data_IF_394992621713
#
_entry.id   IF_394992621713
#
_cell.length_a   1.000
_cell.length_b   1.000
_cell.length_c   1.000
_cell.angle_alpha   90.00
_cell.angle_beta   90.00
_cell.angle_gamma   90.00
#
_symmetry.space_group_name_H-M   'P 1'
#
loop_
_entity.id
_entity.type
_entity.pdbx_description
1 polymer ?
#
# COMPACT_ATOMS: atom_id res chain seq x y z
N UNK A 1 21.54 -6.81 5.01
CA UNK A 1 20.17 -6.34 5.77
C UNK A 1 19.76 -8.16 5.75
N UNK A 2 19.63 -8.32 7.45
CA UNK A 2 19.01 -9.79 8.07
C UNK A 2 17.80 -10.00 7.79
N UNK A 3 17.59 -10.93 7.85
CA UNK A 3 16.01 -11.33 7.62
C UNK A 3 15.47 -11.87 8.81
N UNK A 4 14.40 -11.58 8.61
CA UNK A 4 13.51 -11.43 10.11
C UNK A 4 13.41 -13.05 10.18
N UNK A 5 13.83 -13.41 11.77
CA UNK A 5 13.74 -14.84 12.63
C UNK A 5 11.98 -14.73 13.27
N UNK A 6 11.20 -15.87 12.87
CA UNK A 6 10.00 -16.46 13.47
C UNK A 6 10.05 -17.73 14.16
N UNK A 7 11.42 -17.90 14.89
CA UNK A 7 11.37 -19.43 15.46
C UNK A 7 11.54 -20.50 14.68
N UNK A 8 11.42 -21.64 14.62
CA UNK A 8 11.60 -22.89 14.51
C UNK A 8 10.15 -23.40 13.90
N UNK A 9 9.26 -23.10 13.93
CA UNK A 9 7.72 -23.35 13.92
C UNK A 9 7.51 -23.56 12.24
N UNK A 10 6.57 -24.59 11.82
CA UNK A 10 6.28 -24.41 9.73
C UNK A 10 6.00 -23.48 9.07
N UNK A 11 5.27 -22.44 10.04
CA UNK A 11 4.68 -21.00 9.77
C UNK A 11 5.80 -20.28 9.44
N UNK A 12 6.48 -20.00 10.70
CA UNK A 12 7.98 -19.49 10.95
C UNK A 12 8.55 -19.61 9.60
N UNK A 13 9.03 -20.41 9.23
CA UNK A 13 10.13 -21.10 8.57
C UNK A 13 9.44 -20.90 6.61
N UNK A 14 8.07 -21.00 6.71
CA UNK A 14 7.76 -20.33 5.60
C UNK A 14 7.42 -18.52 5.46
N UNK A 15 7.63 -17.96 6.64
CA UNK A 15 7.64 -16.80 6.64
C UNK A 15 9.09 -16.00 6.38
N UNK A 16 10.16 -16.98 7.00
CA UNK A 16 11.80 -16.46 6.68
C UNK A 16 11.97 -17.03 5.20
N UNK A 17 11.64 -18.17 4.38
CA UNK A 17 11.86 -18.51 3.34
C UNK A 17 11.14 -17.59 2.54
N UNK A 18 9.78 -17.11 2.61
CA UNK A 18 9.35 -15.91 1.50
C UNK A 18 10.16 -14.87 1.78
N UNK A 19 10.76 -14.24 2.85
CA UNK A 19 11.72 -13.37 2.58
C UNK A 19 13.08 -13.45 1.96
N UNK A 20 13.56 -15.03 2.56
CA UNK A 20 14.90 -15.11 1.34
C UNK A 20 14.18 -14.68 -0.03
N UNK A 21 13.05 -15.47 -0.70
CA UNK A 21 12.77 -15.45 -1.77
C UNK A 21 12.67 -13.65 -2.24
N UNK A 22 11.71 -12.98 -1.67
CA UNK A 22 12.03 -11.68 -1.94
C UNK A 22 13.30 -11.26 -2.05
N UNK A 23 14.30 -11.08 -1.04
CA UNK A 23 15.83 -10.85 -1.17
C UNK A 23 16.43 -11.06 -1.91
N UNK A 24 16.13 -12.68 -3.07
CA UNK A 24 16.75 -13.36 -3.91
C UNK A 24 16.11 -12.59 -5.51
N UNK A 25 14.94 -12.55 -5.43
CA UNK A 25 14.28 -12.00 -6.48
C UNK A 25 14.11 -10.65 -6.53
N UNK A 26 13.93 -9.74 -5.63
CA UNK A 26 13.81 -8.33 -5.72
C UNK A 26 15.31 -7.09 -5.01
N UNK A 27 15.77 -8.07 -4.68
CA UNK A 27 17.12 -7.33 -3.81
C UNK A 27 16.49 -6.75 -2.53
N UNK A 28 17.40 -6.95 -1.21
CA UNK A 28 17.15 -6.37 0.18
C UNK A 28 17.33 -5.33 0.16
N UNK A 29 17.69 -4.26 -0.58
CA UNK A 29 17.27 -2.69 -0.33
C UNK A 29 16.01 -2.30 -0.71
N UNK A 30 15.49 -2.79 -1.52
CA UNK A 30 13.67 -2.81 -1.80
C UNK A 30 13.02 -3.05 -0.62
N UNK A 31 13.22 -3.97 -0.34
CA UNK A 31 12.30 -4.70 1.07
C UNK A 31 12.45 -3.65 2.27
N UNK A 32 13.35 -2.79 2.41
CA UNK A 32 13.71 -1.76 3.76
C UNK A 32 13.17 -0.40 3.47
N UNK A 33 11.96 -0.33 2.50
CA UNK A 33 11.00 0.65 1.85
C UNK A 33 10.15 0.51 2.97
N UNK A 34 9.61 1.18 3.66
CA UNK A 34 8.49 1.70 4.52
C UNK A 34 6.89 2.07 4.26
N UNK A 35 6.33 2.00 4.50
CA UNK A 35 5.01 2.78 4.25
C UNK A 35 4.05 2.59 5.30
N UNK A 36 3.28 3.49 5.51
CA UNK A 36 1.74 3.42 5.97
C UNK A 36 0.44 2.34 5.23
N UNK A 37 0.02 1.28 6.30
CA UNK A 37 -1.13 0.80 5.62
C UNK A 37 -2.07 1.39 6.13
N UNK A 38 -3.35 1.68 5.77
CA UNK A 38 -4.72 1.97 5.91
C UNK A 38 -5.66 0.69 5.69
N UNK A 39 -6.41 0.41 7.09
CA UNK A 39 -6.97 -1.18 6.80
C UNK A 39 -8.65 0.07 7.06
N UNK A 40 -9.39 -0.47 5.97
CA UNK A 40 -11.09 0.46 5.78
C UNK A 40 -12.24 0.00 5.95
N UNK A 41 -13.18 -0.28 6.27
CA UNK A 41 -14.28 -1.03 6.30
C UNK A 41 -15.45 0.08 6.67
N UNK A 42 -16.64 -0.04 5.79
CA UNK A 42 -17.85 0.02 5.85
C UNK A 42 -18.46 -0.28 6.79
N UNK A 43 -19.44 0.41 7.67
CA UNK A 43 -20.26 -0.62 8.80
C UNK A 43 -21.27 -1.54 8.16
N UNK A 44 -21.29 -2.61 8.83
CA UNK A 44 -22.59 -3.67 7.97
C UNK A 44 -23.85 -3.20 8.02
N UNK A 45 -24.03 -1.74 8.96
CA UNK A 45 -25.68 -1.40 8.78
C UNK A 45 -25.56 -0.09 6.83
N UNK A 46 -24.46 0.22 6.32
CA UNK A 46 -24.25 0.89 4.99
C UNK A 46 -24.90 -0.04 4.08
N UNK A 47 -24.20 -1.27 4.11
CA UNK A 47 -24.44 -2.73 3.33
C UNK A 47 -25.70 -3.15 3.43
N UNK A 48 -26.55 -3.33 4.65
CA UNK A 48 -27.85 -3.52 4.31
C UNK A 48 -28.69 -2.38 3.96
N UNK A 49 -28.58 -1.63 4.39
CA UNK A 49 -29.24 -0.08 3.84
C UNK A 49 -29.08 0.03 1.92
N UNK A 50 -28.01 0.15 1.46
CA UNK A 50 -27.99 -0.26 0.28
C UNK A 50 -28.32 -1.02 -0.98
N UNK A 51 -28.08 -2.06 -0.46
CA UNK A 51 -28.79 -3.49 -0.83
C UNK A 51 -30.25 -3.29 -0.86
N UNK A 52 -30.88 -2.66 0.06
CA UNK A 52 -32.54 -2.64 0.26
C UNK A 52 -32.99 -1.43 -0.79
N UNK A 53 -32.15 -0.29 -0.53
CA UNK A 53 -32.66 0.66 -1.60
C UNK A 53 -32.08 0.43 -2.60
N UNK A 54 -31.38 -0.55 -3.18
CA UNK A 54 -31.50 -0.88 -4.71
C UNK A 54 -32.10 -2.08 -5.22
N UNK A 55 -33.00 -2.03 -4.06
CA UNK A 55 -34.16 -3.60 -4.57
C UNK A 55 -33.27 -4.92 -4.20
N UNK A 56 -31.87 -5.49 -4.41
CA UNK A 56 -31.38 -6.18 -4.89
C UNK A 56 -31.48 -7.39 -3.84
N UNK A 57 -31.63 -8.49 -4.36
CA UNK A 57 -32.27 -9.55 -3.32
C UNK A 57 -31.16 -10.82 -3.38
N UNK A 58 -29.66 -10.31 -3.49
CA UNK A 58 -28.87 -10.93 -3.78
C UNK A 58 -28.30 -11.45 -2.31
N UNK A 59 -27.39 -12.00 -2.28
CA UNK A 59 -26.11 -12.87 -0.66
C UNK A 59 -26.02 -11.19 -0.20
N UNK A 60 -26.34 -10.76 1.28
CA UNK A 60 -25.87 -9.28 1.74
C UNK A 60 -23.71 -9.35 1.46
N UNK A 61 -23.28 -10.61 1.47
CA UNK A 61 -21.96 -10.77 1.09
C UNK A 61 -21.59 -10.75 0.13
N UNK A 62 -21.99 -10.79 -0.99
CA UNK A 62 -21.92 -10.82 -2.56
C UNK A 62 -21.94 -9.30 -2.97
N UNK A 63 -23.21 -8.55 -1.91
CA UNK A 63 -23.68 -6.98 -2.31
C UNK A 63 -22.09 -6.34 -1.56
N UNK A 64 -21.79 -6.82 -1.00
CA UNK A 64 -20.54 -5.82 0.46
C UNK A 64 -19.09 -6.04 -0.74
N UNK A 65 -19.06 -7.45 -1.45
CA UNK A 65 -18.10 -8.01 -1.88
C UNK A 65 -17.98 -7.08 -3.65
N UNK A 66 -19.44 -6.59 -4.24
CA UNK A 66 -19.22 -6.00 -5.01
C UNK A 66 -18.91 -4.51 -5.12
N UNK A 67 -19.23 -4.12 -3.88
CA UNK A 67 -19.01 -2.76 -3.41
C UNK A 67 -17.98 -2.51 -3.08
N UNK A 68 -16.98 -3.09 -2.42
CA UNK A 68 -15.62 -3.24 -2.18
C UNK A 68 -15.19 -3.40 -3.61
N UNK A 69 -15.29 -4.16 -4.77
CA UNK A 69 -14.32 -3.83 -5.86
C UNK A 69 -15.43 -3.11 -6.94
N UNK A 70 -16.02 -2.03 -6.47
CA UNK A 70 -16.15 -0.63 -6.83
C UNK A 70 -15.56 0.60 -5.90
N UNK A 71 -15.43 0.18 -4.69
CA UNK A 71 -14.37 1.15 -4.11
C UNK A 71 -12.78 1.10 -4.69
N UNK A 72 -12.42 -0.02 -4.86
CA UNK A 72 -11.16 -0.10 -5.39
C UNK A 72 -10.69 0.02 -7.21
N UNK A 73 -12.16 0.11 -8.25
CA UNK A 73 -11.90 0.96 -9.16
C UNK A 73 -11.77 2.03 -9.26
N UNK A 74 -12.63 2.49 -8.57
CA UNK A 74 -12.47 3.57 -8.06
C UNK A 74 -11.03 4.58 -7.34
N UNK A 75 -10.49 3.90 -6.54
CA UNK A 75 -9.74 4.28 -5.94
C UNK A 75 -8.36 4.03 -7.23
N UNK A 76 -8.34 3.28 -8.23
CA UNK A 76 -7.26 3.15 -9.18
C UNK A 76 -7.45 4.08 -10.15
N UNK A 77 -8.73 4.55 -10.42
CA UNK A 77 -8.70 5.94 -11.21
C UNK A 77 -8.39 6.95 -10.49
N UNK A 78 -8.49 7.03 -9.22
CA UNK A 78 -8.50 8.74 -8.04
C UNK A 78 -6.92 8.54 -7.61
N UNK A 79 -6.28 7.73 -7.47
CA UNK A 79 -5.75 7.41 -6.29
C UNK A 79 -4.00 7.54 -6.60
N UNK A 80 -4.32 8.53 -7.82
CA UNK A 80 -2.88 9.48 -8.21
C UNK A 80 -3.10 10.71 -6.96
N UNK A 81 -4.26 10.82 -6.83
CA UNK A 81 -4.47 12.37 -5.96
C UNK A 81 -3.91 12.13 -4.49
N UNK A 82 -4.57 10.54 -4.21
CA UNK A 82 -4.34 10.73 -2.44
C UNK A 82 -2.68 10.83 -2.94
N UNK A 83 -1.55 10.37 -3.75
CA UNK A 83 -0.31 9.99 -3.73
C UNK A 83 -0.10 11.74 -3.84
N UNK A 84 -0.31 12.32 -4.66
CA UNK A 84 -0.04 13.76 -5.05
C UNK A 84 -0.03 14.71 -3.21
N UNK A 85 -1.21 14.43 -2.97
CA UNK A 85 -1.64 15.19 -1.24
C UNK A 85 -0.25 14.49 -0.50
N UNK A 86 -0.41 13.04 -0.44
CA UNK A 86 0.27 12.60 1.05
C UNK A 86 1.97 12.37 0.54
N UNK A 87 2.57 12.17 -0.79
CA UNK A 87 3.51 11.66 -0.93
C UNK A 87 4.48 12.38 -0.06
N UNK A 88 5.77 12.00 -0.06
CA UNK A 88 6.75 12.44 0.93
C UNK A 88 8.07 11.91 1.15
N UNK A 89 8.15 10.94 -0.29
CA UNK A 89 9.34 10.58 -0.51
C UNK A 89 9.85 11.02 -1.80
N UNK A 90 10.56 12.29 -1.94
CA UNK A 90 10.22 12.90 -3.54
C UNK A 90 12.28 12.39 -3.79
N UNK A 91 12.92 12.52 -3.09
CA UNK A 91 14.03 11.87 -3.02
C UNK A 91 15.01 10.80 -2.18
N UNK A 92 15.75 10.15 -1.94
CA UNK A 92 16.78 8.79 -1.96
C UNK A 92 18.18 9.11 -2.02
N UNK A 93 18.61 7.70 -0.85
CA UNK A 93 20.00 7.77 -1.25
C UNK A 93 20.35 7.56 -2.55
N UNK A 94 21.70 7.51 -2.99
CA UNK A 94 22.44 6.91 -4.37
C UNK A 94 22.50 5.93 -4.52
N UNK A 95 22.66 5.13 -2.83
CA UNK A 95 22.87 3.73 -3.19
C UNK A 95 21.91 2.78 -2.97
N UNK A 96 20.30 3.65 -3.80
CA UNK A 96 19.52 2.56 -3.48
C UNK A 96 19.60 2.38 -5.08
N UNK A 97 19.79 3.18 -5.96
CA UNK A 97 20.10 3.11 -7.36
C UNK A 97 21.23 2.26 -7.97
N UNK A 98 21.45 1.60 -8.52
CA UNK A 98 21.99 0.75 -9.16
C UNK A 98 22.90 1.15 -10.49
N UNK A 99 23.70 1.52 -10.76
CA UNK A 99 24.21 2.03 -11.91
C UNK A 99 23.71 3.49 -12.27
N UNK A 100 23.25 4.29 -13.47
CA UNK A 100 23.38 5.62 -13.41
C UNK A 100 21.53 5.74 -13.20
N UNK A 101 21.39 6.79 -12.38
CA UNK A 101 20.10 7.39 -12.23
C UNK A 101 19.12 7.34 -13.45
N UNK A 102 17.62 7.41 -13.30
CA UNK A 102 16.73 7.19 -14.34
C UNK A 102 17.12 9.46 -14.16
N UNK A 103 16.31 9.32 -15.77
CA UNK A 103 17.16 10.92 -15.99
C UNK A 103 16.17 11.98 -15.33
N UNK A 104 14.42 11.64 -14.60
CA UNK A 104 13.92 12.71 -13.82
C UNK A 104 14.97 12.85 -12.79
N UNK A 105 15.71 11.79 -12.26
CA UNK A 105 16.62 12.36 -11.01
C UNK A 105 17.75 13.32 -10.80
N UNK A 106 18.39 14.13 -10.24
CA UNK A 106 19.10 15.00 -10.35
C UNK A 106 20.13 14.92 -8.83
N UNK A 107 21.50 15.05 -9.19
CA UNK A 107 22.00 14.46 -7.42
C UNK A 107 22.38 15.96 -6.75
N UNK A 108 21.64 15.68 -5.66
CA UNK A 108 21.96 16.77 -4.66
C UNK A 108 23.17 16.47 -3.57
N UNK A 109 24.55 17.18 -3.95
CA UNK A 109 25.15 16.30 -3.17
C UNK A 109 25.98 14.86 -3.50
N UNK A 110 26.36 14.53 -2.79
CA UNK A 110 27.03 13.05 -3.37
C UNK A 110 26.23 11.76 -3.63
N UNK A 111 25.20 11.89 -2.22
CA UNK A 111 25.10 10.60 -1.55
C UNK A 111 23.51 10.67 -1.77
N UNK A 112 22.47 11.96 -2.17
CA UNK A 112 21.10 12.38 -2.42
C UNK A 112 20.81 12.55 -3.73
N UNK A 113 19.83 11.55 -4.43
CA UNK A 113 19.13 11.97 -6.05
C UNK A 113 17.53 12.82 -5.20
N UNK A 114 17.26 13.73 -6.05
CA UNK A 114 16.15 14.47 -5.81
C UNK A 114 15.39 14.10 -7.25
N UNK A 115 13.93 14.01 -7.13
CA UNK A 115 12.69 14.03 -8.14
C UNK A 115 12.63 15.38 -7.73
N UNK A 116 13.09 16.23 -8.71
CA UNK A 116 12.22 17.78 -8.70
C UNK A 116 10.63 18.32 -8.26
N UNK A 117 10.01 17.55 -9.53
CA UNK A 117 8.48 17.57 -9.25
C UNK A 117 7.74 16.42 -8.36
N UNK A 118 9.36 15.40 -8.17
CA UNK A 118 8.16 14.13 -8.01
C UNK A 118 7.58 14.21 -6.25
N UNK A 119 6.49 13.18 -6.50
CA UNK A 119 5.44 13.48 -4.96
C UNK A 119 5.92 12.47 -4.16
N UNK A 120 6.28 10.82 -4.91
CA UNK A 120 6.60 9.47 -3.82
C UNK A 120 7.14 8.33 -4.98
N UNK A 121 8.58 8.88 -5.11
CA UNK A 121 9.52 7.87 -5.03
C UNK A 121 9.06 6.40 -5.14
N UNK A 122 8.57 6.18 -3.76
CA UNK A 122 8.65 4.82 -3.37
C UNK A 122 7.49 4.16 -4.38
N UNK A 123 6.57 4.71 -4.48
CA UNK A 123 5.58 3.99 -4.87
C UNK A 123 5.37 4.21 -6.77
N UNK A 124 6.64 5.07 -7.30
CA UNK A 124 6.90 4.99 -8.80
C UNK A 124 8.07 4.08 -8.87
N UNK A 125 8.53 4.11 -10.61
CA UNK A 125 9.63 3.81 -10.59
C UNK A 125 10.81 2.34 -10.26
N UNK A 126 11.13 3.58 -8.77
CA UNK A 126 12.54 3.08 -8.06
C UNK A 126 11.53 2.03 -6.64
N UNK A 127 10.99 2.00 -6.99
CA UNK A 127 9.45 1.63 -5.88
C UNK A 127 9.38 0.51 -5.71
N UNK A 128 8.54 -0.37 -5.06
CA UNK A 128 7.99 -1.59 -5.27
C UNK A 128 8.09 -2.37 -6.17
N UNK A 129 7.55 -1.48 -7.56
CA UNK A 129 7.37 -2.44 -8.89
C UNK A 129 8.50 -3.10 -9.72
N UNK A 130 7.93 -4.26 -9.50
CA UNK A 130 9.23 -5.19 -9.96
C UNK A 130 8.37 -5.04 -11.46
N UNK A 131 9.38 -5.28 -12.35
CA UNK A 131 9.05 -5.28 -14.31
C UNK A 131 8.26 -6.78 -14.50
N UNK A 132 8.66 -7.72 -13.14
CA UNK A 132 8.42 -9.24 -13.69
C UNK A 132 6.91 -9.39 -13.07
N UNK A 133 5.96 -7.99 -12.64
CA UNK A 133 4.84 -8.39 -12.14
C UNK A 133 3.90 -6.89 -13.52
N UNK A 134 4.60 -6.36 -13.77
CA UNK A 134 4.02 -5.32 -14.62
C UNK A 134 3.05 -5.90 -15.73
N UNK A 135 2.79 -7.23 -16.08
CA UNK A 135 2.07 -8.06 -16.97
C UNK A 135 1.21 -8.68 -15.91
N UNK A 136 1.35 -8.00 -14.85
CA UNK A 136 -0.14 -9.14 -13.59
C UNK A 136 -1.14 -7.36 -13.78
N UNK A 137 -1.88 -7.06 -14.47
CA UNK A 137 -3.17 -5.91 -14.64
C UNK A 137 -4.26 -7.28 -14.42
N UNK A 138 -4.37 -6.73 -13.38
CA UNK A 138 -5.45 -7.10 -12.33
C UNK A 138 -6.88 -5.92 -12.58
N UNK A 139 -7.69 -6.45 -13.53
CA UNK A 139 -9.20 -5.84 -13.19
C UNK A 139 -9.96 -6.33 -12.04
N UNK A 140 -10.39 -5.37 -10.99
CA UNK A 140 -11.40 -5.70 -10.54
C UNK A 140 -12.87 -5.54 -10.05
N UNK A 141 -13.27 -6.42 -11.68
CA UNK A 141 -14.40 -6.35 -12.05
C UNK A 141 -15.19 -7.82 -11.05
N UNK A 142 -14.56 -8.43 -10.83
CA UNK A 142 -15.15 -9.81 -10.50
C UNK A 142 -14.15 -10.26 -9.67
N UNK A 143 -14.28 -10.52 -8.39
CA UNK A 143 -13.68 -11.60 -7.52
C UNK A 143 -12.96 -12.34 -7.46
N UNK A 144 -14.08 -13.39 -8.41
CA UNK A 144 -13.43 -14.89 -9.11
C UNK A 144 -12.01 -14.61 -10.09
N UNK A 145 -12.26 -12.92 -10.72
CA UNK A 145 -11.14 -13.29 -11.19
C UNK A 145 -9.64 -12.10 -11.20
N UNK A 146 -9.65 -11.84 -10.07
CA UNK A 146 -8.87 -11.54 -8.88
C UNK A 146 -8.44 -12.84 -8.58
N UNK A 147 -9.01 -13.60 -7.79
CA UNK A 147 -8.52 -14.77 -7.15
C UNK A 147 -8.20 -16.00 -8.09
N UNK A 148 -8.23 -16.02 -9.14
CA UNK A 148 -8.06 -16.95 -10.32
C UNK A 148 -6.44 -16.28 -10.80
N UNK A 149 -6.67 -14.96 -11.14
CA UNK A 149 -4.87 -13.87 -11.90
C UNK A 149 -3.69 -14.23 -10.21
N UNK A 150 -4.51 -14.50 -9.21
CA UNK A 150 -2.93 -14.30 -8.03
C UNK A 150 -2.94 -16.14 -8.14
N UNK A 151 -4.01 -16.79 -8.16
CA UNK A 151 -3.54 -18.49 -8.18
C UNK A 151 -3.08 -18.58 -9.08
N UNK A 152 -3.29 -18.40 -10.25
CA UNK A 152 -2.16 -18.73 -11.37
C UNK A 152 -1.00 -18.35 -11.46
N UNK A 153 -0.75 -16.73 -11.20
CA UNK A 153 0.29 -16.16 -10.93
C UNK A 153 1.44 -16.72 -9.83
N UNK A 154 0.81 -17.79 -8.42
CA UNK A 154 1.36 -18.47 -7.70
C UNK A 154 2.19 -20.21 -7.75
N UNK A 155 0.98 -20.47 -9.19
CA UNK A 155 0.86 -21.84 -9.23
C UNK A 155 1.86 -22.34 -10.59
N UNK A 156 1.93 -21.23 -11.67
CA UNK A 156 2.48 -21.11 -12.94
C UNK A 156 4.32 -20.96 -12.83
N UNK A 157 4.78 -21.86 -13.39
CA UNK A 157 6.53 -21.45 -12.94
C UNK A 157 6.78 -20.26 -13.71
N UNK A 158 7.85 -19.49 -13.47
CA UNK A 158 8.54 -18.63 -14.37
C UNK A 158 9.62 -18.53 -14.04
N UNK A 159 10.24 -18.92 -15.18
CA UNK A 159 11.66 -19.16 -15.90
C UNK A 159 12.90 -18.40 -14.89
N UNK A 160 12.92 -17.31 -15.08
CA UNK A 160 13.83 -16.74 -14.59
C UNK A 160 13.64 -16.77 -12.54
N UNK A 161 12.87 -17.32 -12.04
CA UNK A 161 12.93 -17.53 -10.84
C UNK A 161 13.26 -18.82 -10.59
N UNK A 162 13.10 -20.31 -11.90
CA UNK A 162 13.63 -21.18 -11.67
C UNK A 162 14.52 -21.47 -11.99
N UNK A 163 15.58 -20.53 -12.10
CA UNK A 163 16.97 -20.65 -12.63
C UNK A 163 17.68 -20.39 -11.65
N UNK A 164 16.83 -19.69 -10.33
CA UNK A 164 17.53 -19.26 -9.06
C UNK A 164 17.60 -20.91 -8.26
N UNK A 165 19.33 -20.71 -7.62
CA UNK A 165 19.39 -21.79 -6.93
C UNK A 165 18.55 -22.43 -5.45
N UNK A 166 18.44 -23.23 -5.02
CA UNK A 166 17.10 -24.24 -4.65
C UNK A 166 17.31 -24.03 -3.30
N UNK A 167 18.63 -23.52 -2.54
CA UNK A 167 18.99 -23.07 -1.43
C UNK A 167 19.97 -22.11 -1.04
N UNK A 168 20.40 -21.59 -0.39
CA UNK A 168 21.49 -20.48 0.10
C UNK A 168 21.39 -20.39 1.77
N UNK A 169 23.21 -20.33 2.03
CA UNK A 169 23.27 -20.91 2.77
C UNK A 169 22.56 -22.06 3.88
N UNK A 170 22.41 -23.11 3.63
CA UNK A 170 21.66 -24.68 3.94
C UNK A 170 19.92 -24.15 3.75
N UNK A 171 19.73 -22.92 3.65
CA UNK A 171 18.19 -22.81 3.73
C UNK A 171 18.12 -22.45 2.65
N UNK A 172 16.82 -23.19 2.24
CA UNK A 172 15.61 -23.47 1.27
C UNK A 172 15.47 -22.05 0.68
N UNK A 173 16.06 -21.26 -0.55
CA UNK A 173 15.70 -19.90 -1.30
C UNK A 173 14.47 -19.11 -0.87
N UNK A 174 13.77 -19.88 -1.63
CA UNK A 174 12.24 -19.43 -2.05
C UNK A 174 11.01 -20.53 -1.78
N UNK A 175 9.95 -20.00 -1.68
CA UNK A 175 8.89 -21.11 -1.13
C UNK A 175 8.24 -22.01 -2.69
N UNK A 176 8.22 -21.43 -3.82
CA UNK A 176 7.96 -22.09 -5.11
C UNK A 176 9.22 -21.49 -6.19
N UNK A 177 8.48 -21.48 -7.51
CA UNK A 177 8.84 -21.15 -8.90
C UNK A 177 8.14 -20.15 -9.53
N UNK A 178 6.77 -20.03 -8.68
CA UNK A 178 5.88 -18.98 -9.50
C UNK A 178 5.99 -17.75 -10.05
N UNK A 179 5.68 -16.94 -10.53
CA UNK A 179 5.47 -15.40 -10.27
C UNK A 179 5.54 -14.72 -9.35
N UNK A 180 4.73 -15.72 -8.43
CA UNK A 180 4.10 -14.98 -7.03
C UNK A 180 5.19 -16.10 -6.19
N UNK A 181 5.37 -15.78 -5.14
CA UNK A 181 5.40 -16.94 -3.67
C UNK A 181 4.13 -17.05 -3.47
N UNK A 182 3.52 -16.10 -2.70
CA UNK A 182 2.36 -16.22 -1.75
C UNK A 182 1.43 -15.14 -2.61
N UNK A 183 0.27 -14.79 -2.49
CA UNK A 183 -0.57 -13.25 -2.45
C UNK A 183 0.06 -12.22 -2.24
N UNK A 184 0.81 -12.29 -0.93
CA UNK A 184 1.25 -11.49 0.03
C UNK A 184 2.55 -10.40 -1.47
N UNK A 185 2.87 -11.34 -2.02
CA UNK A 185 4.04 -10.77 -2.77
C UNK A 185 4.04 -9.87 -3.90
N UNK A 186 2.44 -9.81 -4.26
CA UNK A 186 1.29 -9.02 -5.07
C UNK A 186 1.74 -7.54 -5.12
N UNK A 187 2.32 -7.01 -5.42
CA UNK A 187 2.25 -5.46 -5.16
C UNK A 187 1.41 -4.59 -5.60
N UNK A 188 0.30 -4.09 -4.99
CA UNK A 188 -0.81 -2.92 -5.21
C UNK A 188 -0.86 -2.24 -4.49
N UNK A 189 -1.41 -0.94 -5.20
CA UNK A 189 -1.68 0.25 -4.22
C UNK A 189 -2.64 0.40 -3.11
N UNK A 190 -4.19 -1.21 -3.60
CA UNK A 190 -4.95 -1.40 -2.64
C UNK A 190 -5.33 -2.67 -2.89
N UNK A 191 -5.44 -3.52 -1.68
CA UNK A 191 -5.60 -5.08 -1.96
C UNK A 191 -7.39 -5.31 -1.04
N UNK A 192 -8.10 -6.03 -1.29
CA UNK A 192 -9.10 -6.87 -0.91
C UNK A 192 -8.66 -7.73 0.43
N UNK A 193 -9.33 -7.26 1.56
CA UNK A 193 -9.26 -8.11 2.79
C UNK A 193 -10.29 -9.21 3.12
N UNK A 194 -9.68 -10.16 4.06
CA UNK A 194 -10.89 -11.18 4.98
C UNK A 194 -9.49 -11.53 5.89
N UNK A 195 -9.97 -11.30 6.88
CA UNK A 195 -9.31 -12.01 7.92
C UNK A 195 -9.34 -13.80 8.11
N UNK A 196 -7.85 -14.11 7.98
CA UNK A 196 -7.67 -15.50 7.38
C UNK A 196 -7.41 -16.39 9.10
N UNK A 197 -7.60 -17.20 8.88
CA UNK A 197 -7.66 -18.33 10.02
C UNK A 197 -5.69 -19.02 9.89
N UNK A 198 -5.83 -19.64 10.83
CA UNK A 198 -3.79 -20.06 11.12
C UNK A 198 -3.57 -21.10 9.10
N UNK A 199 -3.04 -20.71 8.98
CA UNK A 199 -2.36 -21.65 7.64
C UNK A 199 -3.63 -21.32 6.49
N UNK A 200 -4.24 -20.32 6.64
CA UNK A 200 -5.14 -19.95 5.53
C UNK A 200 -5.21 -19.65 4.24
N UNK A 201 -4.75 -19.18 3.38
CA UNK A 201 -4.62 -18.83 2.30
C UNK A 201 -5.26 -17.48 2.23
N UNK A 202 -4.85 -16.51 1.89
CA UNK A 202 -6.13 -15.15 1.80
C UNK A 202 -7.41 -15.63 0.18
N UNK A 203 -6.25 -15.84 -0.87
CA UNK A 203 -7.42 -16.19 -1.79
C UNK A 203 -8.43 -16.93 -1.30
N UNK A 204 -8.30 -17.80 -0.36
CA UNK A 204 -9.12 -19.21 -0.46
C UNK A 204 -10.23 -18.19 0.40
N UNK A 205 -9.69 -17.54 1.80
CA UNK A 205 -10.73 -16.66 2.88
C UNK A 205 -11.53 -15.68 2.00
N UNK A 206 -11.14 -14.97 0.70
CA UNK A 206 -11.87 -14.29 -0.11
C UNK A 206 -12.67 -14.88 -1.13
N UNK A 207 -12.38 -15.88 -1.25
CA UNK A 207 -13.65 -16.86 -2.11
C UNK A 207 -14.25 -17.42 -1.29
N UNK A 208 -14.30 -17.93 -0.07
CA UNK A 208 -15.05 -18.71 0.74
C UNK A 208 -16.66 -17.58 1.33
N UNK A 209 -15.60 -16.64 1.75
CA UNK A 209 -16.54 -15.28 2.85
C UNK A 209 -16.33 -13.92 1.95
N UNK A 210 -16.13 -13.25 0.97
CA UNK A 210 -15.78 -12.43 -0.13
C UNK A 210 -14.93 -11.32 0.83
N UNK A 211 -15.21 -9.89 0.38
CA UNK A 211 -13.64 -9.16 0.98
C UNK A 211 -14.94 -8.70 2.39
N UNK A 212 -14.68 -8.23 3.21
CA UNK A 212 -14.25 -7.65 4.54
C UNK A 212 -14.24 -6.03 4.71
N UNK A 213 -12.89 -5.45 4.56
CA UNK A 213 -12.18 -4.47 4.29
C UNK A 213 -11.23 -4.51 3.24
N UNK A 214 -10.83 -3.10 3.08
CA UNK A 214 -9.72 -2.94 1.83
C UNK A 214 -8.71 -2.76 2.88
N UNK A 215 -7.69 -3.11 2.28
CA UNK A 215 -6.43 -2.42 2.81
C UNK A 215 -5.58 -1.22 1.48
N UNK A 216 -5.35 0.10 2.13
CA UNK A 216 -4.56 0.66 1.39
C UNK A 216 -2.74 1.17 1.73
N UNK A 217 -2.34 1.11 0.72
CA UNK A 217 -1.06 0.71 0.83
C UNK A 217 -0.25 1.65 -0.34
N UNK A 218 -0.54 2.83 -0.21
CA UNK A 218 -0.06 3.91 -1.11
C UNK A 218 0.61 4.76 -0.65
N UNK A 219 0.39 4.88 0.74
CA UNK A 219 0.69 6.15 1.86
C UNK A 219 2.36 5.88 1.85
N UNK A 220 2.96 6.74 1.81
CA UNK A 220 4.21 7.01 2.33
C UNK A 220 3.97 7.49 4.11
N UNK A 221 5.38 7.22 4.70
CA UNK A 221 5.99 7.67 5.81
C UNK A 221 5.63 9.67 5.85
N UNK A 222 4.96 10.31 6.43
CA UNK A 222 5.31 11.67 7.01
C UNK A 222 6.48 11.79 7.53
N UNK A 223 7.41 12.52 7.52
CA UNK A 223 8.75 12.69 7.94
C UNK A 223 8.11 13.45 8.91
N UNK A 224 7.25 14.69 9.07
CA UNK A 224 6.92 15.82 9.82
C UNK A 224 5.89 15.38 10.75
N UNK A 225 5.56 14.25 11.11
CA UNK A 225 5.10 13.46 11.87
C UNK A 225 5.22 12.45 12.98
N UNK A 226 5.07 12.31 14.10
CA UNK A 226 5.64 11.48 15.06
C UNK A 226 4.97 9.68 14.80
N UNK A 227 4.06 9.86 13.92
CA UNK A 227 3.80 8.07 13.93
C UNK A 227 3.79 8.00 12.39
N UNK A 228 4.16 8.94 11.81
CA UNK A 228 4.10 8.92 10.26
C UNK A 228 2.66 9.23 9.37
N UNK A 229 1.74 9.61 9.86
CA UNK A 229 0.52 9.97 9.53
C UNK A 229 -0.01 10.65 10.86
N UNK A 230 -0.80 11.81 10.08
CA UNK A 230 -1.77 12.39 10.91
C UNK A 230 -3.30 12.56 10.71
N UNK A 231 -3.96 13.14 11.93
CA UNK A 231 -5.37 12.97 12.02
C UNK A 231 -5.84 13.88 10.94
N UNK A 232 -5.46 14.74 9.93
CA UNK A 232 -5.74 15.39 9.07
C UNK A 232 -5.77 14.26 7.82
N UNK A 233 -4.67 13.54 7.87
CA UNK A 233 -4.19 12.44 6.76
C UNK A 233 -5.38 11.36 7.03
N UNK A 234 -5.47 11.30 8.58
CA UNK A 234 -6.65 10.21 8.43
C UNK A 234 -8.21 10.21 7.61
N UNK A 235 -8.21 11.80 8.15
CA UNK A 235 -9.85 12.31 7.83
C UNK A 235 -10.20 12.26 6.14
N UNK A 236 -9.00 13.01 5.33
CA UNK A 236 -8.42 12.63 4.25
C UNK A 236 -9.06 11.66 2.93
N UNK A 237 -8.28 10.40 4.04
CA UNK A 237 -8.09 8.96 3.40
C UNK A 237 -9.44 8.05 3.68
N UNK A 238 -10.62 8.53 4.98
CA UNK A 238 -12.11 8.35 4.88
C UNK A 238 -12.84 9.12 4.12
N UNK A 239 -12.40 9.97 3.80
CA UNK A 239 -13.56 10.98 2.74
C UNK A 239 -12.94 10.40 1.32
N UNK A 240 -12.01 10.65 0.89
CA UNK A 240 -11.98 10.05 -0.32
C UNK A 240 -11.92 8.60 -0.47
N UNK A 241 -12.13 7.30 0.29
CA UNK A 241 -12.46 6.15 0.45
C UNK A 241 -14.11 6.17 0.69
N UNK A 242 -14.92 7.58 1.05
CA UNK A 242 -16.19 7.10 1.16
C UNK A 242 -16.76 7.83 -0.49
N UNK A 243 -15.70 8.76 -0.73
CA UNK A 243 -16.08 9.32 -1.91
C UNK A 243 -16.71 8.40 -3.27
N UNK A 244 -15.09 7.66 -2.90
CA UNK A 244 -15.72 6.12 -3.72
C UNK A 244 -16.25 5.51 -3.62
N UNK A 245 -16.69 5.12 -2.51
CA UNK A 245 -18.00 4.32 -2.16
C UNK A 245 -19.52 5.12 -2.89
N UNK A 246 -19.73 6.28 -2.76
CA UNK A 246 -20.62 6.60 -3.16
C UNK A 246 -20.79 7.12 -4.98
N UNK A 247 -19.93 7.12 -5.62
CA UNK A 247 -19.58 7.72 -6.84
C UNK A 247 -19.88 6.18 -7.90
N UNK A 248 -20.39 6.53 -8.81
CA UNK A 248 -20.38 5.35 -9.65
C UNK A 248 -19.15 4.46 -10.19
N UNK A 249 -19.07 3.37 -10.28
CA UNK A 249 -17.84 2.82 -10.65
C UNK A 249 -18.28 1.96 -11.65
N UNK A 250 -17.95 2.80 -13.37
CA UNK A 250 -17.72 1.88 -14.17
C UNK A 250 -17.12 0.47 -14.74
N UNK A 251 -16.90 -0.60 -15.03
CA UNK A 251 -15.99 -1.32 -15.54
C UNK A 251 -14.68 -0.83 -15.82
N UNK A 252 -13.44 -1.79 -15.21
CA UNK A 252 -12.32 -1.71 -15.94
C UNK A 252 -12.63 -2.11 -17.33
N UNK A 253 -11.73 -2.02 -18.20
CA UNK A 253 -10.60 -2.41 -19.33
C UNK A 253 -9.36 -2.32 -19.66
N UNK A 254 -8.85 -2.84 -20.53
CA UNK A 254 -7.29 -2.72 -20.54
C UNK A 254 -6.73 -1.64 -20.72
N UNK A 255 -8.02 -0.58 -21.36
CA UNK A 255 -7.33 0.42 -22.16
C UNK A 255 -7.31 1.62 -20.50
N UNK A 256 -8.23 1.61 -20.22
CA UNK A 256 -8.84 2.50 -18.94
C UNK A 256 -7.72 1.84 -17.92
N UNK A 257 -7.46 0.52 -17.60
CA UNK A 257 -6.26 0.32 -16.51
C UNK A 257 -5.27 1.15 -17.05
N UNK A 258 -4.69 0.97 -18.47
CA UNK A 258 -3.25 1.53 -18.86
C UNK A 258 -3.39 3.06 -18.82
N UNK A 259 -4.90 3.49 -19.15
CA UNK A 259 -4.57 4.88 -18.84
C UNK A 259 -4.50 5.27 -16.72
N UNK A 260 -4.87 5.00 -16.34
CA UNK A 260 -4.85 4.77 -14.94
C UNK A 260 -3.02 4.87 -14.33
N UNK A 261 -2.92 3.47 -14.91
CA UNK A 261 -1.73 3.97 -14.55
C UNK A 261 -0.14 4.38 -14.99
N UNK A 262 -0.93 5.32 -16.43
CA UNK A 262 -0.22 6.09 -16.72
C UNK A 262 -0.03 7.40 -15.86
N UNK A 263 -1.37 7.81 -15.97
CA UNK A 263 -1.54 8.98 -14.98
C UNK A 263 -0.76 8.79 -13.77
N UNK A 264 -1.06 7.44 -12.82
CA UNK A 264 -0.53 7.44 -11.71
C UNK A 264 0.75 7.41 -11.69
N UNK A 265 1.87 7.13 -12.83
CA UNK A 265 3.55 7.65 -12.93
C UNK A 265 3.88 8.96 -13.01
N UNK A 266 2.86 9.19 -14.03
CA UNK A 266 3.75 10.95 -13.88
C UNK A 266 3.17 11.65 -12.80
N UNK A 267 2.21 10.94 -12.19
CA UNK A 267 1.57 11.80 -11.02
C UNK A 267 2.94 11.66 -9.73
N UNK A 268 3.63 10.54 -9.69
CA UNK A 268 4.18 10.13 -8.85
C UNK A 268 5.39 10.61 -9.38
N UNK A 269 6.24 10.84 -9.84
CA UNK A 269 7.86 11.18 -10.41
C UNK A 269 7.62 12.49 -11.18
N UNK A 270 6.39 13.04 -11.43
CA UNK A 270 6.03 14.86 -11.87
C UNK A 270 5.01 15.28 -11.87
N UNK A 271 4.63 15.10 -10.16
CA UNK A 271 3.00 15.37 -9.41
C UNK A 271 3.11 16.79 -9.50
N UNK A 272 4.59 17.84 -9.24
CA UNK A 272 4.33 19.64 -8.61
C UNK A 272 4.68 19.52 -10.12
N UNK A 273 4.57 19.24 -11.21
CA UNK A 273 5.51 20.26 -12.29
C UNK A 273 3.85 20.77 -12.23
N UNK A 274 4.03 22.39 -13.09
CA UNK A 274 3.06 23.18 -13.30
C UNK A 274 2.16 22.38 -14.54
N UNK A 275 3.35 22.11 -15.73
CA UNK A 275 3.17 21.93 -16.84
C UNK A 275 2.36 20.14 -17.10
N UNK A 276 2.20 19.31 -16.13
CA UNK A 276 2.06 17.77 -16.22
C UNK A 276 0.72 18.01 -16.37
N UNK A 277 0.71 16.93 -17.89
CA UNK A 277 -0.60 16.84 -18.23
C UNK A 277 -1.04 15.57 -17.56
N UNK A 278 -2.22 15.11 -17.94
CA UNK A 278 -2.99 13.67 -17.16
C UNK A 278 -3.84 13.37 -18.56
N UNK A 279 -3.86 12.30 -18.66
CA UNK A 279 -4.72 11.85 -19.99
C UNK A 279 -5.88 11.55 -19.26
N UNK A 280 -7.11 11.90 -20.34
CA UNK A 280 -8.89 11.83 -20.02
C UNK A 280 -9.16 10.56 -21.11
N UNK A 281 -10.29 10.07 -20.27
CA UNK A 281 -10.92 8.85 -21.23
C UNK A 281 -11.40 9.43 -22.01
N UNK A 282 -11.18 10.47 -23.09
CA UNK A 282 -11.50 10.92 -24.72
C UNK A 282 -10.40 10.80 -24.86
N UNK A 283 -9.01 10.32 -24.30
CA UNK A 283 -7.75 10.50 -24.64
C UNK A 283 -6.96 11.93 -24.88
N UNK A 284 -7.51 12.76 -24.59
CA UNK A 284 -7.34 14.41 -24.39
C UNK A 284 -6.49 14.56 -23.71
N UNK A 285 -5.25 15.35 -23.37
CA UNK A 285 -4.35 15.26 -22.33
C UNK A 285 -4.46 17.05 -21.51
N UNK A 286 -4.93 16.97 -20.34
CA UNK A 286 -5.64 18.12 -19.45
C UNK A 286 -4.84 18.43 -18.24
N UNK A 287 -4.40 19.87 -17.74
CA UNK A 287 -3.42 19.93 -16.73
C UNK A 287 -3.62 19.19 -15.71
N UNK A 288 -3.10 18.04 -14.76
CA UNK A 288 -3.50 18.06 -13.34
C UNK A 288 -4.90 18.29 -12.26
N UNK A 289 -4.55 19.71 -12.33
CA UNK A 289 -5.56 20.64 -11.62
C UNK A 289 -7.11 20.06 -11.97
N UNK A 290 -6.99 20.24 -13.26
CA UNK A 290 -8.28 20.40 -14.17
C UNK A 290 -8.92 18.57 -13.98
N UNK A 291 -8.34 17.61 -13.99
CA UNK A 291 -9.14 16.13 -13.55
C UNK A 291 -9.22 15.99 -11.55
N UNK A 292 -8.05 17.13 -10.85
CA UNK A 292 -8.27 16.55 -10.07
C UNK A 292 -9.40 17.49 -9.01
N UNK A 293 -9.78 18.38 -9.45
CA UNK A 293 -10.97 19.35 -8.91
C UNK A 293 -12.45 18.46 -9.22
N UNK A 294 -12.68 17.45 -9.95
CA UNK A 294 -13.89 16.84 -10.21
C UNK A 294 -13.82 16.09 -8.71
N UNK A 295 -12.73 15.13 -8.39
CA UNK A 295 -12.43 14.71 -7.29
C UNK A 295 -12.82 15.09 -6.00
N UNK A 296 -12.15 16.42 -5.72
CA UNK A 296 -11.71 17.50 -4.95
C UNK A 296 -13.50 17.45 -4.47
N UNK A 297 -14.40 17.83 -5.37
CA UNK A 297 -15.92 18.36 -5.40
C UNK A 297 -16.66 16.66 -4.59
N UNK A 298 -16.33 15.39 -5.37
CA UNK A 298 -17.03 14.73 -4.82
C UNK A 298 -16.57 14.50 -3.13
N UNK A 299 -15.17 14.17 -2.96
CA UNK A 299 -14.61 14.04 -1.73
C UNK A 299 -15.60 15.17 -0.78
N UNK A 300 -15.58 16.40 -1.20
CA UNK A 300 -16.55 17.43 -0.50
C UNK A 300 -17.68 17.53 0.12
N UNK A 301 -18.26 16.24 -0.57
CA UNK A 301 -19.23 16.07 -0.66
C UNK A 301 -19.66 15.10 0.19
N UNK A 302 -18.98 14.00 0.62
CA UNK A 302 -19.12 12.96 0.86
C UNK A 302 -17.81 13.32 2.71
N UNK A 303 -17.85 14.57 2.63
CA UNK A 303 -17.05 15.21 4.32
C UNK A 303 -17.98 16.06 4.98
N UNK A 304 -19.01 16.11 3.97
CA UNK A 304 -19.81 16.98 5.14
C UNK A 304 -21.11 15.95 6.00
N UNK A 305 -21.02 14.53 4.86
CA UNK A 305 -21.87 14.11 5.09
C UNK A 305 -21.45 13.28 6.72
N UNK A 306 -19.65 13.09 6.66
CA UNK A 306 -18.90 12.17 8.09
C UNK A 306 -19.03 13.00 8.74
N UNK A 307 -19.38 14.71 8.73
CA UNK A 307 -18.91 16.09 9.51
C UNK A 307 -20.12 15.83 10.17
N UNK A 308 -21.10 15.85 9.22
CA UNK A 308 -22.76 15.50 9.93
C UNK A 308 -22.83 14.55 11.18
N UNK A 309 -22.50 13.70 10.64
CA UNK A 309 -22.83 11.94 11.71
C UNK A 309 -21.97 12.35 13.04
N UNK A 310 -20.65 12.74 12.70
CA UNK A 310 -19.61 12.69 13.66
C UNK A 310 -19.48 14.22 14.57
N UNK A 311 -20.77 15.11 14.25
CA UNK A 311 -20.01 16.72 14.85
C UNK A 311 -19.08 17.46 15.08
N UNK A 312 -18.65 17.14 13.37
CA UNK A 312 -16.99 17.47 13.46
C UNK A 312 -17.12 18.29 11.97
N UNK A 313 -15.64 18.75 12.32
CA UNK A 313 -15.63 19.79 10.54
C UNK A 313 -14.33 19.04 9.91
N UNK A 314 -13.46 18.04 10.80
CA UNK A 314 -12.82 17.49 10.15
C UNK A 314 -12.22 16.95 8.92
N UNK A 315 -13.34 16.37 8.30
CA UNK A 315 -13.45 16.29 7.11
C UNK A 315 -13.02 17.39 5.66
N UNK A 316 -14.35 18.72 6.18
CA UNK A 316 -14.46 19.26 5.31
C UNK A 316 -12.65 19.98 5.54
N UNK A 317 -12.51 20.18 6.74
CA UNK A 317 -10.76 20.62 6.69
C UNK A 317 -10.18 20.11 5.97
N UNK A 318 -10.12 18.64 6.24
CA UNK A 318 -9.07 18.20 5.28
C UNK A 318 -9.05 18.07 3.61
N UNK A 319 -10.51 18.36 2.97
CA UNK A 319 -10.73 18.36 1.71
C UNK A 319 -10.13 19.94 1.52
N UNK A 320 -10.65 20.63 2.04
CA UNK A 320 -10.37 22.45 2.21
C UNK A 320 -8.50 22.41 2.06
N UNK A 321 -7.97 21.79 2.88
CA UNK A 321 -6.26 21.81 2.80
C UNK A 321 -6.34 21.07 1.36
N UNK A 322 -6.86 20.20 1.21
CA UNK A 322 -6.14 19.14 -0.31
C UNK A 322 -6.42 20.37 -1.24
N UNK A 323 -7.33 21.02 -1.14
CA UNK A 323 -7.62 21.83 -2.31
C UNK A 323 -6.90 22.59 -2.12
N UNK A 324 -6.16 23.40 -0.98
CA UNK A 324 -5.24 24.91 -0.99
C UNK A 324 -3.64 24.22 -1.70
N UNK A 325 -3.38 22.89 -1.06
CA UNK A 325 -2.19 22.45 -1.67
C UNK A 325 -2.74 21.71 -3.38
N UNK A 326 -3.57 21.50 -4.21
CA UNK A 326 -3.93 21.40 -5.55
C UNK A 326 -3.42 23.04 -6.28
N UNK A 327 -4.10 23.78 -5.60
CA UNK A 327 -4.08 25.73 -5.83
C UNK A 327 -2.49 25.76 -5.68
N UNK A 328 -2.08 24.93 -4.97
CA UNK A 328 -0.64 25.99 -4.72
C UNK A 328 -0.45 27.00 -3.52
N UNK A 329 -1.93 27.26 -2.72
CA UNK A 329 -1.88 27.91 -1.54
C UNK A 329 -1.66 27.39 -0.05
N UNK A 330 -1.34 25.68 -0.45
CA UNK A 330 -0.52 25.46 0.95
C UNK A 330 0.66 24.33 -0.04
N UNK A 331 1.66 24.25 0.84
CA UNK A 331 2.31 23.15 0.95
C UNK A 331 2.58 21.77 0.55
N UNK A 332 2.73 20.72 -0.26
CA UNK A 332 2.48 19.92 0.13
C UNK A 332 3.79 19.08 0.36
N UNK A 333 3.73 17.74 1.45
CA UNK A 333 4.86 17.22 2.26
C UNK A 333 6.27 16.93 1.34
N UNK A 334 6.20 16.34 0.32
CA UNK A 334 7.14 16.22 -1.14
C UNK A 334 7.94 17.04 -1.01
N UNK A 335 6.60 18.99 -1.78
CA UNK A 335 7.27 19.98 -1.42
C UNK A 335 8.43 20.42 -0.28
N UNK A 336 7.75 19.73 0.73
CA UNK A 336 8.26 20.58 2.43
C UNK A 336 9.89 19.73 1.99
N UNK A 337 10.13 18.30 1.69
CA UNK A 337 11.14 17.76 2.03
C UNK A 337 12.13 18.60 0.80
N UNK A 338 11.76 18.77 -0.56
CA UNK A 338 12.84 19.24 -1.36
C UNK A 338 13.15 20.44 -1.03
N UNK A 339 12.07 21.49 -0.16
CA UNK A 339 12.47 22.61 0.07
C UNK A 339 13.56 22.83 1.25
N UNK A 340 13.21 21.46 2.55
CA UNK A 340 14.03 21.59 3.64
C UNK A 340 15.86 20.81 3.03
N UNK A 341 15.33 19.98 2.17
CA UNK A 341 16.95 19.63 1.46
C UNK A 341 18.02 20.76 1.18
N UNK A 342 16.83 21.89 0.43
CA UNK A 342 17.65 22.64 -0.82
C UNK A 342 18.38 24.43 0.59
N UNK A 343 16.90 24.18 1.58
CA UNK A 343 17.25 25.48 2.33
C UNK A 343 18.90 25.54 3.49
N UNK A 344 18.97 24.14 4.03
CA UNK A 344 19.60 23.45 4.92
C UNK A 344 20.82 23.01 4.03
N UNK A 345 20.61 22.89 2.79
CA UNK A 345 22.16 21.97 1.76
C UNK A 345 22.33 20.35 2.63
N UNK A 346 21.71 19.60 3.09
CA UNK A 346 21.75 18.35 3.79
C UNK A 346 21.90 17.64 2.92
N UNK A 347 22.15 16.11 3.20
CA UNK A 347 21.55 15.23 2.40
C UNK A 347 20.11 14.17 2.90
N UNK A 348 19.91 13.75 1.95
CA UNK A 348 18.40 13.15 2.65
C UNK A 348 18.42 12.45 3.20
N UNK A 349 19.68 11.39 3.73
CA UNK A 349 19.54 10.71 5.05
C UNK A 349 19.87 11.60 6.24
N UNK A 350 20.55 12.46 5.84
CA UNK A 350 20.38 13.46 7.26
C UNK A 350 19.51 14.62 7.85
N UNK A 351 18.44 15.00 6.62
CA UNK A 351 17.56 15.39 6.56
C UNK A 351 16.61 14.57 8.00
N UNK A 352 16.63 13.28 7.14
CA UNK A 352 15.21 12.31 7.89
C UNK A 352 16.13 11.47 8.66
N UNK A 353 17.44 11.27 9.23
CA UNK A 353 17.64 11.17 10.52
C UNK A 353 17.46 12.55 11.50
N UNK A 354 17.35 13.45 11.08
CA UNK A 354 17.06 14.59 12.12
C UNK A 354 15.88 14.29 12.67
N UNK A 355 14.86 13.98 11.49
CA UNK A 355 13.48 14.06 12.54
C UNK A 355 13.45 12.45 13.01
N UNK A 356 13.91 11.74 12.76
CA UNK A 356 13.94 10.62 13.75
C UNK A 356 14.52 10.52 14.84
N UNK A 357 15.94 11.49 15.14
CA UNK A 357 16.28 11.72 16.34
C UNK A 357 15.03 12.24 16.99
N UNK A 358 14.67 13.32 16.64
CA UNK A 358 13.21 14.34 16.86
C UNK A 358 12.14 13.79 17.83
N UNK A 359 11.90 12.39 16.88
CA UNK A 359 10.20 11.89 17.12
C UNK A 359 11.13 10.39 18.28
N UNK A 360 12.40 10.31 18.12
CA UNK A 360 12.81 9.13 19.69
C UNK A 360 12.60 10.17 20.64
N UNK A 361 14.18 11.51 20.50
CA UNK A 361 13.65 12.26 22.17
C UNK A 361 12.21 12.30 22.40
N UNK A 362 11.01 12.38 21.46
CA UNK A 362 9.87 12.67 22.09
C UNK A 362 9.17 11.79 22.47
N UNK A 363 9.28 10.18 21.85
CA UNK A 363 8.56 9.45 22.74
C UNK A 363 9.34 9.07 24.06
N UNK A 364 10.78 9.33 24.11
CA UNK A 364 11.31 9.06 25.09
C UNK A 364 11.11 9.79 26.87
N UNK A 365 10.52 11.54 25.86
CA UNK A 365 10.18 12.19 27.13
C UNK A 365 9.03 12.09 27.75
N UNK A 366 7.96 11.34 26.92
CA UNK A 366 6.58 11.00 26.87
C UNK A 366 6.21 9.58 27.15
N UNK A 367 7.06 9.10 28.32
CA UNK A 367 6.91 7.64 28.54
C UNK A 367 5.45 7.14 28.65
N UNK A 368 4.98 5.74 28.00
CA UNK A 368 3.61 5.28 28.28
C UNK A 368 3.55 5.48 29.84
N UNK A 369 2.11 5.50 30.74
CA UNK A 369 1.68 5.20 31.34
C UNK A 369 2.62 3.81 32.41
N UNK A 370 2.26 3.63 34.17
CA UNK A 370 2.79 2.18 34.28
C UNK A 370 2.00 1.19 33.75
N UNK A 371 0.43 1.34 33.85
CA UNK A 371 -0.26 0.59 33.25
C UNK A 371 -0.11 -0.12 32.00
N UNK A 372 0.06 0.91 30.78
CA UNK A 372 0.62 0.48 29.42
C UNK A 372 1.67 -0.44 29.25
N UNK A 373 3.18 0.02 30.13
CA UNK A 373 4.27 -0.53 30.31
C UNK A 373 4.01 -1.95 30.88
N UNK A 374 2.85 -2.39 31.86
CA UNK A 374 2.84 -3.76 32.12
C UNK A 374 2.23 -4.62 31.29
N UNK A 375 0.98 -3.97 30.54
CA UNK A 375 0.46 -4.49 29.79
C UNK A 375 1.38 -5.17 28.05
N UNK A 376 1.90 -4.30 28.35
CA UNK A 376 2.98 -4.43 26.54
C UNK A 376 4.24 -5.40 26.92
N UNK A 377 4.37 -5.45 28.50
CA UNK A 377 5.55 -6.67 28.96
C UNK A 377 4.94 -8.13 29.07
N UNK A 378 3.53 -8.26 29.42
CA UNK A 378 2.69 -9.22 29.49
C UNK A 378 2.15 -9.73 28.44
N UNK A 379 1.75 -8.70 27.43
CA UNK A 379 1.76 -9.52 25.82
C UNK A 379 3.55 -10.11 25.39
N UNK A 380 4.32 -9.45 25.10
CA UNK A 380 5.99 -9.69 25.31
C UNK A 380 6.16 -11.08 25.88
N UNK A 381 5.75 -11.30 27.23
CA UNK A 381 5.72 -12.85 27.82
C UNK A 381 4.27 -13.81 26.87
N UNK A 382 3.74 -13.33 26.77
CA UNK A 382 2.69 -14.39 26.40
C UNK A 382 2.71 -14.52 24.80
N UNK A 383 3.41 -13.43 24.01
CA UNK A 383 3.67 -13.90 22.96
C UNK A 383 4.50 -14.65 22.53
N UNK A 384 5.74 -14.68 23.34
CA UNK A 384 6.92 -15.96 23.27
C UNK A 384 6.37 -17.31 23.90
N UNK A 385 5.14 -17.75 24.89
CA UNK A 385 4.58 -18.29 24.78
C UNK A 385 3.92 -19.47 23.59
N UNK A 386 2.75 -18.24 23.10
CA UNK A 386 2.06 -18.38 21.92
C UNK A 386 2.99 -19.34 20.80
N UNK A 387 4.43 -18.57 20.42
CA UNK A 387 5.45 -18.96 19.86
C UNK A 387 5.98 -20.44 20.27
N UNK A 388 5.89 -20.76 21.42
CA UNK A 388 6.51 -21.91 21.84
C UNK A 388 5.23 -23.19 21.35
N UNK A 389 4.42 -22.93 21.65
CA UNK A 389 2.62 -23.42 21.87
C UNK A 389 2.92 -23.50 19.90
N UNK A 390 2.76 -22.80 18.93
CA UNK A 390 2.91 -23.18 17.88
C UNK A 390 4.26 -23.63 17.37
N UNK A 391 5.42 -23.69 17.75
CA UNK A 391 6.17 -24.74 17.45
C UNK A 391 6.34 -26.10 18.46
N UNK A 392 5.96 -26.23 19.46
CA UNK A 392 5.05 -27.87 19.50
C UNK A 392 3.77 -28.15 18.87
N UNK A 393 3.12 -27.79 18.20
CA UNK A 393 1.82 -28.23 17.76
C UNK A 393 2.39 -28.51 16.72
N UNK A 394 3.73 -28.36 15.71
CA UNK A 394 3.91 -29.27 14.57
C UNK A 394 4.30 -30.44 14.49
N UNK A 395 3.06 -30.94 13.70
CA UNK A 395 2.82 -32.26 13.50
C UNK A 395 3.60 -33.06 12.49
N UNK A 396 3.48 -32.26 11.43
CA UNK A 396 4.41 -32.36 10.24
C UNK A 396 5.36 -32.53 9.75
N UNK A 397 6.54 -32.36 9.47
CA UNK A 397 7.61 -31.64 8.65
C UNK A 397 7.04 -30.54 7.35
N UNK A 398 8.21 -29.82 7.71
CA UNK A 398 8.24 -28.56 6.27
C UNK A 398 7.54 -28.80 4.91
N UNK A 399 8.23 -30.13 4.68
CA UNK A 399 7.35 -30.15 2.99
C UNK A 399 6.59 -30.59 2.84
N UNK A 400 5.34 -31.31 4.19
CA UNK A 400 4.20 -31.61 3.71
C UNK A 400 3.31 -30.39 4.44
N UNK A 401 3.59 -29.98 5.26
CA UNK A 401 3.00 -28.51 5.85
C UNK A 401 2.85 -27.84 4.30
N UNK A 402 4.36 -27.45 3.69
CA UNK A 402 4.40 -26.49 2.39
C UNK A 402 3.25 -26.71 1.28
N UNK A 403 3.19 -28.22 1.28
CA UNK A 403 2.47 -29.10 -0.17
C UNK A 403 0.83 -28.55 0.60
N UNK A 404 0.15 -28.92 1.96
CA UNK A 404 -0.77 -28.85 2.41
C UNK A 404 -1.49 -27.12 2.49
N UNK A 405 -0.38 -26.24 2.67
CA UNK A 405 -0.71 -24.93 2.16
C UNK A 405 -0.56 -24.52 0.77
N UNK A 406 0.17 -24.99 -0.26
CA UNK A 406 -0.04 -24.53 -1.80
C UNK A 406 -1.39 -25.43 -2.31
N UNK A 407 -2.19 -26.51 -1.56
CA UNK A 407 -3.40 -27.18 -1.88
C UNK A 407 -4.61 -26.55 -2.17
N UNK A 408 -4.49 -25.34 -1.30
CA UNK A 408 -5.40 -24.50 -0.99
C UNK A 408 -5.48 -23.42 -2.45
N UNK A 409 -4.71 -23.49 -3.32
CA UNK A 409 -4.60 -22.76 -4.45
C UNK A 409 -5.25 -23.78 -6.16
N UNK A 410 -5.27 -24.92 -5.57
CA UNK A 410 -6.07 -26.15 -6.34
C UNK A 410 -7.73 -26.04 -6.30
#
# INVERSE_FOLDING_TARGET
IPIAHYGSSNIGKMKRIYRNGLGARYGRRMQVIAGIHYNFSLPEAFWERTQSSAGNTALLQDWRTEGYLAIIRNFQRYGWLLNFLTGSSPALNRTFVLGEPPEHLTNHGPDTLIGEFATSLRMGDLGYTSSAQDGLQICYNQIDTYIKTLTDAIVTPYGPYQALPQNQNEEQLQLNHGLLQIENEFYSAIRPKRITESGEAPVKALSNRGIEYLEIRCLDINPFTPLGIDDNTIALVDTFLLACALTDSPLCDADSRAMDSVNTQRVLNAGRDPKLQLLTAEGSAVPLTELALPIIDMMHEAAVWLDGSGKTDRHTYAVEHAKRILTGDAESPSARVIRELKDRQVSYSTLIGDYSQTWNDAFKRQAPSQQVNAALADEAIASLRRQREVEASDTVPFSTFLRQFYAQYE
#
